data_IF_459420024153
#
_entry.id   IF_459420024153
#
_cell.length_a   1.000
_cell.length_b   1.000
_cell.length_c   1.000
_cell.angle_alpha   90.00
_cell.angle_beta   90.00
_cell.angle_gamma   90.00
#
_symmetry.space_group_name_H-M   'P 1'
#
loop_
_entity.id
_entity.type
_entity.pdbx_description
1 polymer ?
#
# COMPACT_ATOMS: atom_id res chain seq x y z
N UNK A 1 -22.53 5.99 -8.73
CA UNK A 1 -21.45 5.79 -9.67
C UNK A 1 -20.39 4.60 -8.20
N UNK A 2 -20.06 3.96 -8.54
CA UNK A 2 -19.45 2.69 -7.79
C UNK A 2 -17.82 2.80 -8.24
N UNK A 3 -17.20 3.01 -7.06
CA UNK A 3 -15.19 3.73 -7.21
C UNK A 3 -15.19 2.49 -7.89
N UNK A 4 -14.04 2.36 -8.76
CA UNK A 4 -13.07 1.12 -9.30
C UNK A 4 -12.50 0.79 -8.03
N UNK A 5 -11.70 -0.23 -8.10
CA UNK A 5 -10.78 -0.51 -7.60
C UNK A 5 -9.67 -0.12 -7.43
N UNK A 6 -9.17 0.56 -8.70
CA UNK A 6 -7.82 1.64 -8.60
C UNK A 6 -8.31 2.71 -7.60
N UNK A 7 -9.39 2.93 -7.65
CA UNK A 7 -9.77 4.47 -7.03
C UNK A 7 -9.95 4.28 -5.64
N UNK A 8 -10.56 2.90 -5.06
CA UNK A 8 -10.74 2.63 -3.41
C UNK A 8 -9.26 2.56 -3.16
N UNK A 9 -8.01 1.88 -3.65
CA UNK A 9 -6.78 1.54 -3.52
C UNK A 9 -5.90 2.37 -3.74
N UNK A 10 -6.38 3.41 -4.07
CA UNK A 10 -5.58 4.99 -4.46
C UNK A 10 -5.94 6.00 -3.26
N UNK A 11 -7.60 6.13 -3.34
CA UNK A 11 -7.98 6.87 -1.72
C UNK A 11 -7.04 6.49 -0.60
N UNK A 12 -6.96 5.13 0.00
CA UNK A 12 -6.36 4.69 1.18
C UNK A 12 -4.62 4.78 1.29
N UNK A 13 -4.22 4.82 -0.16
CA UNK A 13 -2.70 4.96 -0.58
C UNK A 13 -2.41 6.51 -0.12
N UNK A 14 -3.51 7.48 -0.74
CA UNK A 14 -3.31 8.88 -0.68
C UNK A 14 -3.73 9.41 0.90
N UNK A 15 -4.77 9.03 1.66
CA UNK A 15 -5.08 9.04 3.30
C UNK A 15 -3.62 8.60 3.98
N UNK A 16 -3.51 7.86 3.55
CA UNK A 16 -1.87 7.40 4.50
C UNK A 16 -0.86 8.36 4.50
N UNK A 17 -0.61 8.20 3.22
CA UNK A 17 0.79 9.50 2.66
C UNK A 17 0.06 10.92 3.29
N UNK A 18 -1.06 11.38 3.06
CA UNK A 18 -1.47 12.75 4.00
C UNK A 18 -1.78 13.01 5.31
N UNK A 19 -1.63 11.67 6.16
CA UNK A 19 -1.22 11.53 7.02
C UNK A 19 -0.47 11.23 8.07
N UNK A 20 0.76 10.88 7.33
CA UNK A 20 2.03 10.23 7.70
C UNK A 20 3.17 11.92 7.06
N UNK A 21 3.00 12.04 6.01
CA UNK A 21 3.65 13.64 5.63
C UNK A 21 3.75 14.71 6.49
N UNK A 22 2.56 14.73 7.46
CA UNK A 22 2.11 15.82 8.11
C UNK A 22 3.17 15.48 9.60
N UNK A 23 3.09 14.62 9.91
CA UNK A 23 4.33 13.66 11.15
C UNK A 23 5.64 13.90 11.31
N UNK A 24 6.72 14.14 11.26
CA UNK A 24 8.02 14.70 11.47
C UNK A 24 8.77 13.30 11.56
N UNK A 25 8.68 12.52 12.57
CA UNK A 25 9.12 11.32 12.77
C UNK A 25 8.61 10.33 11.96
N UNK A 26 7.68 10.25 10.72
CA UNK A 26 7.30 9.28 10.28
C UNK A 26 8.18 8.49 9.12
N UNK A 27 8.49 7.71 8.91
CA UNK A 27 9.44 7.04 8.20
C UNK A 27 9.61 7.37 6.72
N UNK A 28 10.67 8.40 5.76
CA UNK A 28 10.43 8.87 4.87
C UNK A 28 10.77 7.72 3.79
N UNK A 29 11.06 6.03 4.03
CA UNK A 29 10.77 4.83 3.23
C UNK A 29 9.15 4.26 3.31
N UNK A 30 8.55 4.58 3.78
CA UNK A 30 7.17 4.59 4.38
C UNK A 30 6.67 5.47 3.10
N UNK A 31 6.78 6.61 3.45
CA UNK A 31 6.18 7.62 2.63
C UNK A 31 7.09 7.63 1.03
N UNK A 32 7.79 7.05 0.89
CA UNK A 32 8.52 6.67 -0.52
C UNK A 32 7.79 5.33 -1.16
N UNK A 33 7.39 4.68 -0.65
CA UNK A 33 7.05 3.38 -0.75
C UNK A 33 5.39 3.84 -1.24
N UNK A 34 4.56 4.73 -0.46
CA UNK A 34 3.40 5.09 -0.70
C UNK A 34 2.94 6.27 -2.27
N UNK A 35 4.30 7.20 -2.41
CA UNK A 35 3.89 7.75 -3.23
C UNK A 35 4.16 6.75 -4.97
N UNK A 36 4.88 5.65 -4.57
CA UNK A 36 5.44 4.66 -5.77
C UNK A 36 4.16 4.00 -6.12
N UNK A 37 3.41 3.55 -4.86
CA UNK A 37 1.74 2.85 -5.13
C UNK A 37 0.99 4.00 -5.90
N UNK A 38 1.13 5.21 -5.18
CA UNK A 38 -0.16 6.44 -5.91
C UNK A 38 0.44 6.60 -7.18
N UNK A 39 1.69 6.33 -7.99
CA UNK A 39 2.15 6.39 -9.39
C UNK A 39 1.63 5.45 -9.84
N UNK A 40 1.76 4.03 -9.45
CA UNK A 40 1.52 3.02 -9.93
C UNK A 40 -0.10 2.54 -10.29
N UNK A 41 -0.65 3.29 -9.11
CA UNK A 41 -2.23 3.26 -9.33
C UNK A 41 -2.95 4.11 -10.31
N UNK A 42 -1.93 5.51 -10.50
CA UNK A 42 -2.53 6.15 -11.12
C UNK A 42 -2.25 5.81 -13.23
N UNK A 43 -1.23 5.43 -13.12
CA UNK A 43 -0.52 4.72 -14.28
C UNK A 43 -0.91 3.86 -14.61
N UNK A 44 -1.89 2.98 -13.76
CA UNK A 44 -2.47 1.61 -13.90
C UNK A 44 -1.37 0.52 -14.59
N UNK A 45 -0.07 0.46 -13.98
CA UNK A 45 1.01 -0.33 -13.83
C UNK A 45 0.92 -2.08 -13.60
N UNK A 46 0.20 -1.79 -12.93
CA UNK A 46 -0.03 -3.56 -12.59
C UNK A 46 -2.15 -3.82 -11.72
N UNK A 47 -2.34 -4.11 -11.54
CA UNK A 47 -3.67 -4.62 -11.07
C UNK A 47 -3.51 -3.88 -9.55
N UNK A 48 -4.91 -3.39 -9.16
CA UNK A 48 -4.96 -2.71 -7.98
C UNK A 48 -4.69 -3.62 -6.72
N UNK A 49 -4.82 -4.85 -6.57
CA UNK A 49 -4.52 -5.72 -5.59
C UNK A 49 -2.94 -6.29 -5.74
N UNK A 50 -2.05 -6.46 -6.52
CA UNK A 50 -0.94 -6.49 -7.13
C UNK A 50 -0.01 -5.32 -5.97
N UNK A 51 -0.35 -4.03 -6.49
CA UNK A 51 0.28 -3.04 -5.90
C UNK A 51 -0.58 -2.64 -4.61
N UNK A 52 -1.45 -2.90 -4.25
CA UNK A 52 -1.75 -3.24 -2.64
C UNK A 52 -1.00 -3.81 -1.85
N UNK A 53 -0.65 -4.92 -2.29
CA UNK A 53 0.44 -6.39 -1.58
C UNK A 53 1.78 -6.07 -1.56
N UNK A 54 2.38 -5.03 -2.79
CA UNK A 54 3.38 -4.47 -2.91
C UNK A 54 3.44 -3.30 -2.17
N UNK A 55 2.71 -2.63 -1.67
CA UNK A 55 2.54 -1.11 -0.83
C UNK A 55 2.47 -2.37 0.75
N UNK A 56 1.56 -3.12 1.33
CA UNK A 56 1.55 -3.56 2.37
C UNK A 56 3.27 -4.01 2.80
N UNK A 57 4.05 -4.76 1.84
CA UNK A 57 4.91 -5.42 2.47
C UNK A 57 6.12 -4.38 2.11
N UNK A 58 6.52 -3.62 1.37
CA UNK A 58 7.30 -2.17 1.58
C UNK A 58 7.07 -1.42 3.13
N UNK A 59 5.99 -1.20 3.30
CA UNK A 59 5.71 -0.85 4.76
C UNK A 59 6.16 -1.47 5.93
N UNK A 60 5.62 -2.69 5.47
CA UNK A 60 6.39 -3.69 6.75
C UNK A 60 7.75 -3.87 6.62
N UNK A 61 8.07 -3.72 6.18
CA UNK A 61 10.19 -3.68 5.61
C UNK A 61 10.35 -2.28 6.23
N UNK A 62 9.88 -1.13 5.97
CA UNK A 62 10.32 -0.22 6.66
C UNK A 62 10.02 0.34 7.58
N UNK A 63 8.95 -0.39 8.49
CA UNK A 63 8.69 -0.24 9.99
C UNK A 63 9.59 -1.28 10.97
N UNK A 64 10.13 -2.34 10.05
CA UNK A 64 11.29 -3.57 10.62
C UNK A 64 12.51 -3.42 11.05
N UNK A 65 12.59 -1.88 10.11
CA UNK A 65 13.76 -1.46 9.71
C UNK A 65 13.67 -0.18 10.80
N UNK A 66 12.89 0.63 11.04
CA UNK A 66 13.00 2.26 11.95
C UNK A 66 12.11 1.96 12.59
N UNK A 67 12.25 1.88 14.07
CA UNK A 67 12.11 2.35 15.14
C UNK A 67 10.60 2.60 14.89
N UNK A 68 9.93 3.45 14.04
CA UNK A 68 8.68 4.19 13.93
C UNK A 68 7.48 3.14 13.72
N UNK A 69 5.95 3.97 14.65
CA UNK A 69 5.54 3.03 14.58
C UNK A 69 3.91 3.91 14.12
N UNK A 70 3.48 3.03 12.85
CA UNK A 70 2.37 3.68 12.15
C UNK A 70 1.18 3.83 13.81
N UNK A 71 0.79 5.32 13.66
CA UNK A 71 -0.59 4.87 14.74
C UNK A 71 -1.80 3.85 14.74
N UNK A 72 -2.62 4.23 15.22
CA UNK A 72 -4.19 3.17 14.74
C UNK A 72 -4.65 3.45 13.62
N UNK A 73 -4.58 5.21 13.14
CA UNK A 73 -5.56 5.17 12.11
C UNK A 73 -4.48 4.17 10.54
N UNK A 74 -3.26 4.48 10.75
CA UNK A 74 -2.69 4.77 10.04
C UNK A 74 -2.23 3.00 9.68
N UNK A 75 -2.22 1.99 10.63
CA UNK A 75 -2.48 0.68 11.16
C UNK A 75 -3.91 -0.18 10.69
N UNK A 76 -5.19 0.74 10.22
CA UNK A 76 -6.06 0.56 10.29
C UNK A 76 -6.36 0.63 8.55
N UNK A 77 -5.41 2.08 8.06
CA UNK A 77 -5.13 1.76 6.77
C UNK A 77 -4.14 0.83 5.92
N UNK A 78 -3.36 0.13 6.63
CA UNK A 78 -2.83 -1.12 6.53
C UNK A 78 -3.23 -2.49 5.97
N UNK A 79 -4.50 -2.30 7.47
CA UNK A 79 -5.45 -3.87 7.28
C UNK A 79 -6.19 -3.63 5.80
N UNK A 80 -7.00 -2.41 5.71
CA UNK A 80 -7.66 -2.29 4.05
C UNK A 80 -6.75 -2.76 3.24
N UNK A 81 -5.30 -2.19 3.27
CA UNK A 81 -4.48 -2.40 2.41
C UNK A 81 -4.78 -3.86 2.15
N UNK A 82 -4.38 -4.41 2.44
CA UNK A 82 -3.86 -6.01 3.04
C UNK A 82 -5.25 -6.79 2.85
N UNK A 83 -6.89 -6.44 3.36
CA UNK A 83 -7.95 -6.92 2.23
C UNK A 83 -7.91 -7.11 0.81
N UNK A 84 -7.74 -5.62 0.71
CA UNK A 84 -7.36 -5.39 -0.96
C UNK A 84 -6.68 -6.20 -1.25
N UNK A 85 -5.34 -6.46 -1.35
CA UNK A 85 -4.48 -7.44 -1.78
C UNK A 85 -4.98 -8.98 -1.67
N UNK A 86 -5.87 -9.46 -0.63
CA UNK A 86 -6.49 -10.91 -0.47
C UNK A 86 -7.67 -10.74 -1.18
N UNK A 87 -7.99 -9.94 -1.82
CA UNK A 87 -9.57 -9.80 -2.87
C UNK A 87 -9.37 -10.24 -4.25
N UNK A 88 -7.92 -10.35 -4.29
CA UNK A 88 -7.33 -10.47 -5.59
C UNK A 88 -7.26 -12.33 -5.74
N UNK A 89 -7.71 -12.87 -4.46
CA UNK A 89 -7.33 -14.44 -4.65
C UNK A 89 -5.77 -14.72 -3.99
N UNK A 90 -5.65 -15.99 -3.91
CA UNK A 90 -4.81 -16.33 -3.41
C UNK A 90 -3.58 -16.36 -4.43
N UNK A 91 -2.20 -15.21 -4.56
CA UNK A 91 -1.23 -15.64 -5.46
C UNK A 91 -0.83 -17.06 -5.75
N UNK A 92 -1.31 -17.63 -6.77
CA UNK A 92 -0.87 -18.99 -7.27
C UNK A 92 0.81 -19.09 -7.17
N UNK A 93 1.23 -20.06 -6.72
CA UNK A 93 2.81 -20.27 -7.00
C UNK A 93 3.46 -20.17 -8.16
N UNK A 94 2.62 -20.24 -9.59
CA UNK A 94 3.34 -20.57 -10.75
C UNK A 94 2.19 -19.08 -11.18
N UNK A 95 1.62 -18.53 -11.01
CA UNK A 95 1.74 -16.78 -11.05
C UNK A 95 3.21 -16.19 -11.35
N UNK A 96 3.57 -16.02 -12.80
CA UNK A 96 4.75 -14.93 -12.82
C UNK A 96 4.66 -13.79 -12.60
N UNK A 97 3.98 -13.50 -11.53
CA UNK A 97 3.84 -12.23 -10.96
C UNK A 97 4.30 -12.07 -9.43
N UNK A 98 4.16 -13.27 -9.03
CA UNK A 98 5.16 -13.48 -7.59
C UNK A 98 6.24 -14.30 -8.18
N UNK A 99 7.02 -13.77 -8.93
CA UNK A 99 8.94 -14.20 -9.37
C UNK A 99 9.30 -13.01 -8.94
N UNK A 100 9.40 -11.69 -8.67
CA UNK A 100 10.13 -10.73 -8.89
C UNK A 100 9.29 -9.71 -7.47
#
# INVERSE_FOLDING_TARGET
MNRTDYEQVFEVVDDMYNSLSKNPDSDPDVLKVLITAATYLNNKKSSPQIIASKTVNGIMLANASNKTKLDQDNWNRLKQLLEFAKNGGPMNPTDFRAQF
#
